data_IF_606699587700
#
_entry.id   IF_606699587700
#
_cell.length_a   1.000
_cell.length_b   1.000
_cell.length_c   1.000
_cell.angle_alpha   90.00
_cell.angle_beta   90.00
_cell.angle_gamma   90.00
#
_symmetry.space_group_name_H-M   'P 1'
#
loop_
_entity.id
_entity.type
_entity.pdbx_description
1 polymer ?
#
# COMPACT_ATOMS: atom_id res chain seq x y z
N UNK A 1 6.42 -3.28 -19.39
CA UNK A 1 7.27 -2.66 -18.22
C UNK A 1 6.70 -1.55 -18.10
N UNK A 2 6.11 -1.06 -16.86
CA UNK A 2 5.11 -0.34 -16.56
C UNK A 2 5.24 1.16 -15.73
N UNK A 3 6.66 1.84 -16.87
CA UNK A 3 6.87 2.86 -16.68
C UNK A 3 5.94 4.10 -16.21
N UNK A 4 4.87 4.19 -16.78
CA UNK A 4 3.76 4.98 -16.57
C UNK A 4 3.12 5.21 -15.04
N UNK A 5 2.48 3.86 -14.55
CA UNK A 5 2.50 3.35 -13.29
C UNK A 5 3.50 3.64 -12.25
N UNK A 6 4.67 3.48 -12.58
CA UNK A 6 5.40 3.73 -11.38
C UNK A 6 5.38 5.68 -11.87
N UNK A 7 5.56 5.92 -12.51
CA UNK A 7 5.41 7.41 -12.80
C UNK A 7 4.32 8.14 -12.47
N UNK A 8 2.90 7.50 -11.90
CA UNK A 8 1.80 7.88 -11.70
C UNK A 8 1.81 7.67 -9.91
N UNK A 9 2.29 6.81 -9.43
CA UNK A 9 2.59 6.39 -7.75
C UNK A 9 4.40 7.46 -7.56
N UNK A 10 4.69 7.46 -8.28
CA UNK A 10 5.84 8.36 -7.64
C UNK A 10 5.58 9.70 -7.80
N UNK A 11 5.34 10.46 -8.60
CA UNK A 11 4.51 11.52 -8.21
C UNK A 11 3.40 12.18 -7.71
N UNK A 12 2.62 10.83 -7.16
CA UNK A 12 1.26 10.81 -6.18
C UNK A 12 2.22 10.82 -4.83
N UNK A 13 3.10 10.05 -4.62
CA UNK A 13 3.62 9.89 -3.53
C UNK A 13 4.72 11.45 -2.51
N UNK A 14 4.73 12.40 -3.67
CA UNK A 14 5.01 13.58 -3.15
C UNK A 14 3.80 14.65 -3.27
N UNK A 15 2.45 14.31 -2.99
CA UNK A 15 1.31 14.89 -2.67
C UNK A 15 0.71 14.54 -1.05
N UNK A 16 0.00 15.93 -0.61
CA UNK A 16 -0.73 15.59 0.65
C UNK A 16 -2.02 14.18 0.70
N UNK A 17 -2.16 13.88 -0.40
CA UNK A 17 -2.85 12.71 -0.22
C UNK A 17 -1.62 10.83 0.53
N UNK A 18 -0.39 11.60 -0.27
CA UNK A 18 0.38 10.50 0.52
C UNK A 18 0.52 10.42 1.94
N UNK A 19 0.38 11.50 2.58
CA UNK A 19 0.95 11.98 3.76
C UNK A 19 0.64 10.61 4.51
N UNK A 20 1.54 10.96 5.44
CA UNK A 20 1.13 9.79 6.83
C UNK A 20 1.49 8.23 6.19
N UNK A 21 1.88 7.97 5.01
CA UNK A 21 2.35 6.75 4.75
C UNK A 21 3.63 6.06 5.12
N UNK A 22 4.08 4.91 6.02
CA UNK A 22 5.31 4.49 5.85
C UNK A 22 5.97 4.22 4.88
N UNK A 23 7.41 4.17 5.02
CA UNK A 23 8.37 3.46 4.00
C UNK A 23 7.71 1.94 3.26
N UNK A 24 7.46 1.67 4.11
CA UNK A 24 6.98 0.12 3.67
C UNK A 24 5.29 0.35 2.74
N UNK A 25 4.27 0.94 3.15
CA UNK A 25 3.40 1.30 2.88
C UNK A 25 3.62 1.85 1.02
N UNK A 26 4.63 2.81 1.07
CA UNK A 26 5.31 3.38 -0.18
C UNK A 26 5.49 2.47 -0.91
N UNK A 27 6.46 1.59 -0.62
CA UNK A 27 6.98 1.37 -1.46
C UNK A 27 6.64 -0.51 -1.41
N UNK A 28 5.48 -1.02 -1.39
CA UNK A 28 4.47 -1.55 -1.92
C UNK A 28 3.53 -1.89 -2.49
N UNK A 29 3.17 -0.12 -2.72
CA UNK A 29 2.72 0.77 -4.14
C UNK A 29 3.53 0.83 -4.85
N UNK A 30 4.86 0.80 -4.87
CA UNK A 30 6.01 0.81 -5.98
C UNK A 30 5.93 -0.48 -6.67
N UNK A 31 6.18 -1.28 -5.43
CA UNK A 31 6.60 -2.92 -6.57
C UNK A 31 5.05 -3.54 -6.52
N UNK A 32 4.09 -2.93 -6.88
CA UNK A 32 3.27 -3.67 -7.13
C UNK A 32 2.66 -2.36 -8.56
N UNK A 33 3.39 -1.56 -8.97
CA UNK A 33 3.21 -0.18 -9.87
C UNK A 33 4.40 -0.95 -11.09
N UNK A 34 4.94 -1.11 -11.07
CA UNK A 34 6.15 -1.75 -11.39
C UNK A 34 5.62 -2.82 -11.95
N UNK A 35 5.11 -3.61 -11.61
CA UNK A 35 4.48 -5.23 -12.25
C UNK A 35 3.04 -5.00 -12.99
N UNK A 36 2.33 -3.89 -12.76
CA UNK A 36 1.00 -3.81 -12.75
C UNK A 36 0.98 -3.36 -14.47
N UNK A 37 -0.22 -4.25 -15.10
CA UNK A 37 -0.29 -4.16 -16.42
C UNK A 37 -1.11 -2.57 -16.75
N UNK A 38 -0.21 -1.84 -17.47
CA UNK A 38 -0.97 -0.14 -17.89
C UNK A 38 -2.40 -0.17 -17.72
N UNK A 39 -3.39 -1.17 -18.57
CA UNK A 39 -4.63 -0.61 -18.33
C UNK A 39 -5.70 -1.07 -17.59
N UNK A 40 -5.53 -2.65 -16.93
CA UNK A 40 -6.18 -3.71 -15.96
C UNK A 40 -5.60 -2.87 -14.44
N UNK A 41 -4.32 -2.46 -14.08
CA UNK A 41 -3.48 -2.28 -13.15
C UNK A 41 -3.48 -3.56 -12.50
N UNK A 42 -3.22 -4.92 -12.84
CA UNK A 42 -2.97 -6.18 -12.24
C UNK A 42 -1.61 -6.22 -12.37
N UNK A 43 -1.38 -7.00 -11.04
CA UNK A 43 -0.06 -7.30 -11.22
C UNK A 43 0.15 -8.43 -11.72
N UNK A 44 1.63 -8.58 -12.71
CA UNK A 44 1.85 -9.99 -13.46
C UNK A 44 2.59 -10.61 -12.55
N UNK A 45 2.91 -11.97 -12.80
CA UNK A 45 3.67 -13.13 -12.51
C UNK A 45 4.03 -13.66 -13.57
N UNK A 46 5.68 -13.61 -13.27
CA UNK A 46 6.43 -13.85 -14.22
C UNK A 46 7.11 -15.20 -14.47
N UNK A 47 7.81 -15.47 -15.34
CA UNK A 47 8.52 -17.06 -15.22
C UNK A 47 9.55 -17.55 -14.26
N UNK A 48 10.20 -16.54 -14.48
CA UNK A 48 11.10 -16.36 -13.27
C UNK A 48 10.59 -16.30 -11.43
N UNK A 49 9.54 -15.54 -11.09
CA UNK A 49 9.17 -15.17 -9.94
C UNK A 49 9.34 -17.29 -9.35
N UNK A 50 10.20 -18.06 -9.03
CA UNK A 50 10.78 -19.08 -8.53
C UNK A 50 11.53 -18.78 -7.42
N UNK A 51 11.32 -19.76 -6.08
CA UNK A 51 12.60 -20.18 -5.35
C UNK A 51 13.64 -20.71 -5.81
N UNK A 52 14.60 -21.01 -4.92
CA UNK A 52 15.66 -21.62 -5.54
C UNK A 52 15.56 -23.27 -5.51
N UNK A 53 14.85 -23.79 -5.11
CA UNK A 53 14.15 -25.08 -5.41
C UNK A 53 13.36 -25.72 -6.71
N UNK A 54 13.27 -24.17 -7.39
CA UNK A 54 12.60 -24.16 -8.06
C UNK A 54 11.06 -23.81 -8.32
N UNK A 55 10.58 -24.19 -7.43
CA UNK A 55 9.05 -24.12 -7.09
C UNK A 55 8.46 -22.26 -7.37
N UNK A 56 7.09 -21.89 -7.78
CA UNK A 56 6.73 -20.92 -7.84
C UNK A 56 6.87 -19.93 -6.52
N UNK A 57 7.07 -18.85 -6.33
CA UNK A 57 6.77 -18.00 -5.45
C UNK A 57 5.32 -16.89 -5.78
N UNK A 58 4.51 -16.87 -4.82
CA UNK A 58 3.52 -16.44 -4.98
C UNK A 58 3.47 -14.90 -5.14
N UNK A 59 2.80 -13.97 -5.37
CA UNK A 59 2.58 -12.43 -5.58
C UNK A 59 3.12 -11.60 -3.97
N UNK A 60 2.75 -12.00 -2.88
CA UNK A 60 2.40 -12.42 -1.87
C UNK A 60 4.15 -12.36 -1.10
N UNK A 61 4.46 -13.56 -1.34
CA UNK A 61 5.97 -13.75 -1.04
C UNK A 61 6.38 -12.59 -1.85
N UNK A 62 6.67 -12.55 -3.20
CA UNK A 62 7.69 -11.85 -4.27
C UNK A 62 7.48 -10.36 -3.62
N UNK A 63 6.26 -9.76 -2.86
CA UNK A 63 6.25 -8.14 -2.30
C UNK A 63 6.84 -8.16 -0.98
N UNK A 64 6.52 -9.23 -0.26
CA UNK A 64 7.44 -9.36 1.33
C UNK A 64 8.91 -9.58 0.76
N UNK A 65 9.49 -10.01 0.37
CA UNK A 65 10.54 -10.31 0.03
C UNK A 65 11.62 -8.71 -0.47
N UNK A 66 10.50 -8.88 -1.45
CA UNK A 66 11.36 -7.34 -2.19
C UNK A 66 10.90 -5.66 -1.22
N UNK A 67 10.18 -5.70 -0.36
CA UNK A 67 9.82 -4.56 0.72
C UNK A 67 10.59 -4.84 1.69
N UNK A 68 11.28 -6.57 1.87
CA UNK A 68 12.12 -6.96 3.12
C UNK A 68 11.37 -6.66 4.71
N UNK A 69 10.03 -7.23 4.11
CA UNK A 69 8.62 -7.64 5.63
C UNK A 69 9.05 -8.70 5.75
N UNK A 70 8.44 -9.26 6.83
CA UNK A 70 7.97 -10.19 7.41
C UNK A 70 6.58 -10.14 6.75
N UNK A 71 6.06 -11.88 6.72
CA UNK A 71 4.76 -12.00 6.30
C UNK A 71 3.28 -11.15 7.67
N UNK A 72 3.55 -11.29 8.60
CA UNK A 72 2.93 -10.34 9.36
C UNK A 72 3.14 -8.71 9.04
N UNK A 73 4.22 -8.24 8.85
CA UNK A 73 4.53 -6.90 8.11
C UNK A 73 3.93 -6.55 7.19
N UNK A 74 4.04 -7.26 6.05
CA UNK A 74 3.58 -7.15 4.99
C UNK A 74 2.07 -7.19 5.34
N UNK A 75 1.26 -8.03 5.97
CA UNK A 75 0.08 -7.89 6.10
C UNK A 75 -0.30 -6.46 7.08
N UNK A 76 0.30 -6.07 7.96
CA UNK A 76 0.06 -5.00 8.68
C UNK A 76 0.26 -3.55 7.69
N UNK A 77 1.11 -3.74 6.50
CA UNK A 77 1.28 -2.76 6.04
C UNK A 77 0.01 -2.59 4.54
N UNK A 78 -0.49 -4.17 4.12
CA UNK A 78 -1.96 -4.43 3.62
C UNK A 78 -3.04 -3.62 4.35
N UNK A 79 -3.21 -4.38 5.34
CA UNK A 79 -4.37 -3.28 6.29
C UNK A 79 -4.30 -1.81 6.61
N UNK A 80 -2.61 -1.52 6.61
CA UNK A 80 -2.95 0.31 7.04
C UNK A 80 -3.20 0.68 5.39
N UNK A 81 -2.57 0.42 4.20
CA UNK A 81 -2.97 0.81 3.36
C UNK A 81 -4.64 1.09 2.55
N UNK A 82 -5.16 -0.23 3.24
CA UNK A 82 -6.72 -0.85 3.13
C UNK A 82 -7.55 0.30 3.80
N UNK A 83 -7.57 0.57 5.20
CA UNK A 83 -7.91 1.48 6.17
C UNK A 83 -7.86 2.94 5.64
N UNK A 84 -6.34 3.00 4.78
CA UNK A 84 -6.85 4.44 3.48
C UNK A 84 -7.50 4.68 2.23
N UNK A 85 -8.06 3.41 1.73
CA UNK A 85 -8.70 3.08 0.75
C UNK A 85 -7.53 3.04 -0.38
N UNK A 86 -6.44 2.69 0.07
CA UNK A 86 -5.46 2.09 -0.76
C UNK A 86 -5.75 0.45 -0.99
N UNK A 87 -6.40 -0.40 -0.76
CA UNK A 87 -6.75 -1.64 -1.15
C UNK A 87 -5.94 -2.38 -2.18
N UNK A 88 -5.09 -3.03 -2.00
CA UNK A 88 -4.14 -3.39 -3.06
C UNK A 88 -4.45 -4.72 -3.47
N UNK A 89 -4.80 -5.17 -2.53
CA UNK A 89 -5.61 -7.10 -2.64
C UNK A 89 -6.74 -6.96 -3.82
N UNK A 90 -6.48 -8.00 -5.13
CA UNK A 90 -8.13 -8.24 -5.15
C UNK A 90 -9.05 -8.89 -4.45
N UNK A 91 -10.11 -8.76 -4.02
CA UNK A 91 -11.25 -9.41 -3.23
C UNK A 91 -11.80 -10.01 -4.38
N UNK A 92 -12.15 -11.61 -4.38
CA UNK A 92 -12.47 -12.48 -4.63
C UNK A 92 -14.02 -13.39 -4.35
N UNK A 93 -14.30 -12.79 -2.93
CA UNK A 93 -15.57 -13.38 -2.49
C UNK A 93 -15.98 -12.13 -1.29
N UNK A 94 -17.18 -12.46 -0.92
CA UNK A 94 -17.69 -12.05 0.38
C UNK A 94 -17.38 -12.90 1.46
N UNK A 95 -17.15 -12.96 2.77
CA UNK A 95 -17.57 -15.06 3.66
C UNK A 95 -19.01 -14.12 4.01
N UNK A 96 -19.63 -15.18 4.37
CA UNK A 96 -20.70 -14.63 5.22
C UNK A 96 -21.01 -14.20 6.57
N UNK A 97 -19.98 -13.33 6.96
CA UNK A 97 -19.70 -12.39 7.34
C UNK A 97 -19.65 -10.95 7.10
N UNK A 98 -19.62 -10.60 5.54
CA UNK A 98 -19.64 -9.65 4.87
C UNK A 98 -17.94 -9.26 5.10
N UNK A 99 -17.01 -10.47 5.19
CA UNK A 99 -15.57 -9.87 5.30
C UNK A 99 -15.33 -10.14 3.66
N UNK A 100 -14.41 -9.41 3.30
CA UNK A 100 -13.64 -9.72 1.70
C UNK A 100 -12.87 -10.98 2.28
N UNK A 101 -12.56 -11.75 0.97
CA UNK A 101 -12.10 -12.84 0.80
C UNK A 101 -11.12 -12.88 -0.04
N UNK A 102 -9.82 -12.72 0.15
CA UNK A 102 -8.71 -12.40 -0.95
C UNK A 102 -8.05 -13.66 -1.49
N UNK A 103 -7.98 -14.88 -0.42
CA UNK A 103 -7.60 -16.15 -0.98
C UNK A 103 -8.33 -17.03 -0.78
N UNK A 104 -8.31 -18.38 -1.36
CA UNK A 104 -8.86 -19.30 -1.30
C UNK A 104 -8.19 -20.53 -1.71
N UNK A 105 -8.04 -22.38 -0.78
CA UNK A 105 -7.71 -23.09 -1.55
C UNK A 105 -7.60 -23.43 -3.13
N UNK A 106 -6.29 -23.39 -3.38
CA UNK A 106 -5.80 -23.01 -5.26
C UNK A 106 -6.22 -21.97 -5.65
N UNK A 107 -6.07 -20.76 -4.75
CA UNK A 107 -6.00 -19.49 -5.07
C UNK A 107 -5.35 -18.25 -4.52
N UNK A 108 -4.40 -18.12 -4.67
CA UNK A 108 -2.95 -17.36 -4.18
C UNK A 108 -3.81 -15.86 -4.37
N UNK A 109 -3.44 -14.53 -3.53
CA UNK A 109 -4.06 -13.75 -3.56
C UNK A 109 -3.28 -13.09 -4.83
N UNK A 110 -4.07 -11.61 -5.48
CA UNK A 110 -3.89 -11.28 -6.76
C UNK A 110 -3.61 -9.85 -6.23
N UNK A 111 -2.94 -8.96 -6.72
CA UNK A 111 -3.10 -7.76 -7.00
C UNK A 111 -3.33 -6.81 -7.78
N UNK A 112 -3.74 -5.63 -7.36
CA UNK A 112 -3.78 -4.60 -8.53
C UNK A 112 -3.44 -3.04 -7.80
N UNK A 113 -2.77 -2.04 -8.76
CA UNK A 113 -2.63 -0.89 -8.59
C UNK A 113 -4.14 -0.22 -8.27
N UNK A 114 -4.13 0.36 -7.21
CA UNK A 114 -5.66 1.14 -6.76
C UNK A 114 -5.19 2.67 -7.76
N UNK A 115 -6.67 3.12 -7.98
CA UNK A 115 -6.48 4.57 -8.05
C UNK A 115 -6.40 5.37 -7.30
N UNK A 116 -4.93 6.21 -7.41
CA UNK A 116 -4.91 6.81 -6.11
C UNK A 116 -5.85 8.10 -6.05
N UNK A 117 -6.29 8.70 -5.15
CA UNK A 117 -6.91 9.65 -4.74
C UNK A 117 -5.79 11.11 -4.72
N UNK A 118 -6.87 11.68 -5.56
CA UNK A 118 -6.28 13.54 -6.02
C UNK A 118 -6.15 14.62 -4.67
N UNK A 119 -6.84 13.91 -3.63
CA UNK A 119 -6.98 14.85 -2.19
C UNK A 119 -7.38 13.96 -1.28
N UNK A 120 -6.68 14.06 -0.11
CA UNK A 120 -7.22 13.69 1.16
C UNK A 120 -8.17 15.00 2.15
N UNK A 121 -8.80 15.51 2.67
CA UNK A 121 -9.06 15.92 3.43
C UNK A 121 -8.02 15.59 4.57
N UNK A 122 -7.37 16.61 5.12
CA UNK A 122 -6.34 16.13 5.76
C UNK A 122 -7.16 16.49 7.19
N UNK A 123 -6.82 15.68 8.33
CA UNK A 123 -7.50 16.41 9.61
C UNK A 123 -6.80 17.59 10.10
N UNK A 124 -7.38 18.85 10.65
CA UNK A 124 -7.13 19.71 11.18
C UNK A 124 -6.16 19.46 12.27
N UNK A 125 -4.55 20.37 11.88
CA UNK A 125 -3.83 20.47 12.61
C UNK A 125 -4.14 20.88 13.88
N UNK A 126 -3.61 19.56 15.29
CA UNK A 126 -3.53 20.18 16.29
C UNK A 126 -3.34 21.16 16.86
N UNK A 127 -4.30 22.47 16.81
CA UNK A 127 -3.55 23.69 17.49
C UNK A 127 -2.45 23.56 18.28
N UNK A 128 -1.71 23.86 18.24
CA UNK A 128 -0.47 23.95 19.31
C UNK A 128 -0.98 25.59 20.09
N UNK A 129 -1.76 24.76 21.53
CA UNK A 129 -2.38 25.67 22.31
C UNK A 129 -1.03 26.32 23.78
N UNK A 130 -0.22 26.84 22.70
CA UNK A 130 0.55 27.95 23.42
C UNK A 130 0.26 28.51 24.70
N UNK A 131 1.06 27.85 25.52
CA UNK A 131 0.97 28.14 27.06
C UNK A 131 1.08 29.21 27.09
N UNK A 132 0.07 30.22 27.26
CA UNK A 132 0.34 31.20 28.14
C UNK A 132 1.34 31.59 29.24
N UNK A 133 2.76 31.88 28.80
CA UNK A 133 3.24 32.08 29.66
C UNK A 133 2.85 33.33 30.92
N UNK A 134 3.09 33.54 32.05
CA UNK A 134 2.75 34.07 32.72
C UNK A 134 2.79 36.00 32.59
N UNK A 135 2.60 36.99 33.08
CA UNK A 135 2.64 38.15 32.75
C UNK A 135 4.15 38.89 33.26
N UNK A 136 4.64 39.84 32.76
CA UNK A 136 5.73 40.52 33.33
C UNK A 136 5.54 41.23 34.20
N UNK A 137 6.16 41.25 35.46
CA UNK A 137 6.00 42.48 36.26
C UNK A 137 7.03 43.47 36.10
N UNK A 138 6.17 44.60 35.79
CA UNK A 138 6.77 45.91 35.59
C UNK A 138 7.69 46.38 36.84
N UNK A 139 9.13 47.08 36.41
CA UNK A 139 9.54 47.37 37.99
C UNK A 139 10.36 48.51 36.76
#
# INVERSE_FOLDING_TARGET
MSARLMGEVAGWLGTAAAEGLTAAERLVLLIVAERANEHSRRMWTHRGDRRDDGTRITLTELIADRAGLTPRGLNDALQRLARRGLEVRVQIATDTRGRPVFARKGHAVDYELPFLPASVELPPRPVDSGSSGPPERDR
#
